data_IF_973529199457
#
_entry.id   IF_973529199457
#
_cell.length_a   1.000
_cell.length_b   1.000
_cell.length_c   1.000
_cell.angle_alpha   90.00
_cell.angle_beta   90.00
_cell.angle_gamma   90.00
#
_symmetry.space_group_name_H-M   'P 1'
#
loop_
_entity.id
_entity.type
_entity.pdbx_description
1 polymer ?
#
# COMPACT_ATOMS: atom_id res chain seq x y z
N UNK A 1 29.53 2.09 -8.30
CA UNK A 1 28.81 3.26 -9.07
C UNK A 1 28.45 2.04 -9.86
N UNK A 2 26.99 1.87 -10.02
CA UNK A 2 26.35 1.44 -11.43
C UNK A 2 25.68 2.33 -12.27
N UNK A 3 26.39 3.28 -13.02
CA UNK A 3 26.40 3.80 -14.09
C UNK A 3 26.61 3.39 -15.66
N UNK A 4 25.30 4.26 -16.27
CA UNK A 4 24.94 3.25 -17.33
C UNK A 4 26.04 4.28 -18.57
N UNK A 5 27.02 4.41 -18.58
CA UNK A 5 28.26 4.44 -19.66
C UNK A 5 29.70 5.66 -19.11
N UNK A 6 30.25 5.33 -19.54
CA UNK A 6 32.04 5.69 -18.93
C UNK A 6 32.37 7.23 -19.46
N UNK A 7 31.94 7.93 -19.05
CA UNK A 7 33.13 9.66 -19.14
C UNK A 7 33.92 9.54 -18.51
N UNK A 8 35.29 9.87 -18.69
CA UNK A 8 36.48 9.18 -18.31
C UNK A 8 36.81 10.70 -17.54
N UNK A 9 36.96 10.38 -16.47
CA UNK A 9 37.96 11.23 -15.01
C UNK A 9 37.92 10.39 -13.95
N UNK A 10 39.75 10.09 -13.74
CA UNK A 10 39.83 8.78 -12.91
C UNK A 10 38.91 7.75 -12.49
N UNK A 11 38.51 6.92 -13.62
CA UNK A 11 37.76 5.88 -13.73
C UNK A 11 37.61 5.06 -12.39
N UNK A 12 36.67 5.14 -11.69
CA UNK A 12 36.45 4.31 -10.87
C UNK A 12 35.84 2.96 -11.56
N UNK A 13 36.01 1.74 -10.51
CA UNK A 13 35.69 0.63 -11.70
C UNK A 13 33.84 1.03 -11.61
N UNK A 14 33.47 1.07 -12.63
CA UNK A 14 31.46 0.67 -13.06
C UNK A 14 31.31 -0.63 -12.39
N UNK A 15 30.38 -1.29 -11.56
CA UNK A 15 29.77 -2.07 -11.21
C UNK A 15 28.59 -2.26 -12.32
N UNK A 16 27.81 -3.50 -12.60
CA UNK A 16 26.86 -3.37 -13.21
C UNK A 16 25.87 -4.72 -12.73
N UNK A 17 26.92 -5.73 -12.40
CA UNK A 17 25.91 -6.43 -11.36
C UNK A 17 26.24 -6.61 -10.12
N UNK A 18 25.07 -7.63 -9.42
CA UNK A 18 24.85 -7.68 -7.87
C UNK A 18 26.25 -8.87 -7.90
N UNK A 19 26.55 -9.85 -8.32
CA UNK A 19 27.55 -10.52 -8.35
C UNK A 19 29.08 -9.52 -8.34
N UNK A 20 29.09 -8.82 -9.17
CA UNK A 20 30.14 -8.04 -9.05
C UNK A 20 30.20 -6.98 -8.35
N UNK A 21 29.44 -6.57 -7.53
CA UNK A 21 28.93 -5.66 -6.23
C UNK A 21 30.19 -6.49 -5.41
N UNK A 22 28.72 -7.96 -5.23
CA UNK A 22 29.48 -9.27 -4.01
C UNK A 22 30.94 -9.42 -3.95
N UNK A 23 31.71 -9.54 -5.00
CA UNK A 23 33.22 -9.75 -5.18
C UNK A 23 33.61 -8.39 -4.70
N UNK A 24 33.39 -7.59 -4.90
CA UNK A 24 34.37 -6.22 -4.91
C UNK A 24 34.06 -6.02 -3.44
N UNK A 25 32.71 -6.25 -2.67
CA UNK A 25 32.67 -6.18 -1.30
C UNK A 25 34.02 -6.61 -0.65
N UNK A 26 33.89 -8.20 -0.78
CA UNK A 26 34.46 -9.28 -0.28
C UNK A 26 36.43 -8.98 -0.38
N UNK A 27 36.31 -8.52 -1.92
CA UNK A 27 37.68 -7.97 -2.22
C UNK A 27 38.39 -6.97 -1.31
N UNK A 28 37.53 -5.85 -1.46
CA UNK A 28 38.18 -4.73 -0.89
C UNK A 28 37.65 -4.31 0.56
N UNK A 29 37.32 -5.27 1.10
CA UNK A 29 36.54 -5.24 2.82
C UNK A 29 36.12 -4.18 2.75
N UNK A 30 35.07 -3.63 2.08
CA UNK A 30 34.15 -2.24 2.13
C UNK A 30 33.19 -2.49 3.23
N UNK A 31 32.85 -1.32 3.92
CA UNK A 31 32.18 -1.39 4.96
C UNK A 31 31.41 -0.29 5.03
N UNK A 32 31.16 0.66 4.02
CA UNK A 32 30.11 1.53 3.94
C UNK A 32 29.89 1.86 2.52
N UNK A 33 28.10 1.88 2.41
CA UNK A 33 27.78 1.92 0.95
C UNK A 33 27.28 3.42 1.12
N UNK A 34 27.18 4.56 -0.36
CA UNK A 34 26.83 5.18 -0.18
C UNK A 34 25.91 5.29 -1.71
N UNK A 35 24.56 5.86 -1.60
CA UNK A 35 23.22 5.89 -2.59
C UNK A 35 23.27 7.00 -2.58
N UNK A 36 22.89 7.51 -4.19
CA UNK A 36 23.05 8.91 -4.34
C UNK A 36 21.98 9.32 -4.98
N UNK A 37 21.02 8.13 -5.16
CA UNK A 37 19.68 8.88 -5.82
C UNK A 37 18.43 7.94 -4.76
N UNK A 38 17.31 8.81 -4.02
CA UNK A 38 15.83 8.08 -3.94
C UNK A 38 15.62 6.71 -4.26
N UNK A 39 15.68 7.11 -5.76
CA UNK A 39 14.92 5.75 -6.55
C UNK A 39 15.52 4.38 -6.21
N UNK A 40 17.05 4.32 -5.62
CA UNK A 40 17.31 3.18 -5.53
C UNK A 40 17.21 1.90 -4.37
N UNK A 41 16.58 3.23 -3.73
CA UNK A 41 15.67 2.43 -2.35
C UNK A 41 15.07 1.58 -2.99
N UNK A 42 14.11 2.02 -3.94
CA UNK A 42 13.19 1.09 -4.12
C UNK A 42 13.33 -0.35 -5.41
N UNK A 43 14.40 -0.06 -6.65
CA UNK A 43 14.63 -0.23 -7.38
C UNK A 43 15.71 -1.68 -7.01
N UNK A 44 16.75 -0.96 -5.98
CA UNK A 44 17.83 -1.75 -5.88
C UNK A 44 17.86 -2.62 -4.59
N UNK A 45 16.72 -2.26 -3.67
CA UNK A 45 15.98 -3.33 -2.62
C UNK A 45 17.00 -4.61 -1.83
N UNK A 46 16.81 -5.45 -2.83
CA UNK A 46 17.72 -6.59 -3.08
C UNK A 46 18.81 -6.69 -2.66
N UNK A 47 19.86 -5.45 -3.38
CA UNK A 47 21.06 -5.67 -3.32
C UNK A 47 21.14 -4.54 -2.17
N UNK A 48 20.79 -4.01 -2.00
CA UNK A 48 21.02 -3.04 -0.89
C UNK A 48 20.60 -3.68 0.63
N UNK A 49 19.80 -4.55 0.79
CA UNK A 49 19.76 -5.68 1.95
C UNK A 49 21.16 -6.75 1.69
N UNK A 50 21.23 -7.29 0.58
CA UNK A 50 22.69 -8.32 0.57
C UNK A 50 24.18 -6.89 0.61
N UNK A 51 23.89 -5.97 0.80
CA UNK A 51 25.06 -5.38 1.80
C UNK A 51 25.23 -5.05 2.82
N UNK A 52 23.86 -4.76 3.49
CA UNK A 52 23.67 -4.64 4.79
C UNK A 52 23.96 -5.94 5.47
N UNK A 53 23.62 -6.96 5.02
CA UNK A 53 23.08 -8.67 5.63
C UNK A 53 24.89 -8.26 5.53
N UNK A 54 25.61 -8.15 5.19
CA UNK A 54 27.62 -8.46 4.55
C UNK A 54 27.86 -7.35 5.76
N UNK A 55 27.40 -6.59 6.92
CA UNK A 55 27.83 -6.27 7.52
C UNK A 55 28.28 -4.77 6.77
N UNK A 56 27.74 -4.31 5.91
CA UNK A 56 27.90 -2.34 5.45
C UNK A 56 27.01 -1.71 5.98
N UNK A 57 27.43 -0.33 6.20
CA UNK A 57 26.91 0.66 7.05
C UNK A 57 26.32 1.54 5.27
N UNK A 58 24.88 1.42 4.91
CA UNK A 58 23.97 1.75 4.30
C UNK A 58 23.78 3.28 4.69
N UNK A 59 24.04 4.51 3.36
CA UNK A 59 23.87 5.57 3.85
C UNK A 59 23.12 6.33 2.51
N UNK A 60 22.17 7.22 2.17
CA UNK A 60 21.52 7.89 1.35
C UNK A 60 22.14 9.11 1.47
N UNK A 61 22.77 9.88 0.04
CA UNK A 61 23.01 10.92 0.01
C UNK A 61 21.52 11.87 -1.17
N UNK A 62 21.72 12.65 -0.24
CA UNK A 62 20.64 13.72 -1.22
C UNK A 62 21.31 14.49 -2.03
N UNK A 63 21.39 14.35 -3.20
CA UNK A 63 22.08 15.09 -4.21
C UNK A 63 21.34 16.50 -4.88
N UNK A 64 20.33 16.27 -4.24
CA UNK A 64 19.32 17.23 -4.95
C UNK A 64 19.06 18.71 -4.23
N UNK A 65 19.61 18.59 -2.78
CA UNK A 65 19.68 19.80 -1.93
C UNK A 65 20.68 19.65 -1.19
N UNK A 66 21.40 21.11 -1.15
CA UNK A 66 22.39 21.49 -0.19
C UNK A 66 21.80 21.63 1.33
N UNK A 67 22.16 21.03 2.65
CA UNK A 67 21.35 20.49 3.61
C UNK A 67 22.35 21.90 4.41
N UNK A 68 22.00 22.91 4.63
CA UNK A 68 22.61 23.91 5.56
C UNK A 68 21.79 23.35 7.40
N UNK A 69 21.03 23.04 7.77
CA UNK A 69 20.93 22.22 8.95
C UNK A 69 20.76 21.57 9.56
N UNK A 70 21.29 20.14 8.80
CA UNK A 70 20.99 18.36 9.17
C UNK A 70 22.51 18.42 9.97
N UNK A 71 22.26 17.41 10.93
CA UNK A 71 23.71 17.25 11.70
C UNK A 71 24.24 16.07 10.83
N UNK A 72 23.77 15.59 10.62
CA UNK A 72 24.69 14.76 9.15
C UNK A 72 25.04 14.64 7.86
N UNK A 73 25.83 14.99 8.45
CA UNK A 73 26.20 15.78 5.87
C UNK A 73 27.76 14.90 5.74
N UNK A 74 27.89 14.81 4.89
CA UNK A 74 28.92 14.35 3.94
C UNK A 74 29.13 15.43 2.93
N UNK A 75 30.11 16.23 2.98
CA UNK A 75 30.75 17.09 1.93
C UNK A 75 29.66 17.81 1.44
N UNK A 76 29.42 18.59 2.83
CA UNK A 76 28.10 19.11 2.62
C UNK A 76 26.60 19.07 1.98
N UNK A 77 26.49 17.99 1.94
CA UNK A 77 24.76 16.76 1.36
C UNK A 77 23.87 16.48 2.53
N UNK A 78 23.12 16.27 2.69
CA UNK A 78 22.55 15.56 3.93
C UNK A 78 22.55 14.12 3.37
N UNK A 79 23.11 13.38 4.28
CA UNK A 79 23.01 12.18 4.67
C UNK A 79 22.13 11.32 5.63
N UNK A 80 21.34 9.88 5.26
CA UNK A 80 20.32 9.39 6.15
C UNK A 80 21.20 8.00 6.52
N UNK A 81 21.20 7.76 7.17
CA UNK A 81 21.65 6.65 7.56
C UNK A 81 20.27 5.66 7.19
N UNK A 82 20.52 4.33 5.90
CA UNK A 82 19.99 3.48 5.26
C UNK A 82 19.90 2.34 6.46
N UNK A 83 19.00 2.41 8.00
CA UNK A 83 18.75 0.98 8.79
C UNK A 83 18.57 0.08 7.29
N UNK A 84 18.91 -1.30 6.91
CA UNK A 84 17.47 -2.23 6.78
C UNK A 84 17.27 -2.30 7.95
N UNK A 85 16.06 -1.85 8.48
CA UNK A 85 15.12 -2.07 9.70
C UNK A 85 14.98 -3.42 9.47
N UNK A 86 15.19 -5.02 10.63
CA UNK A 86 14.05 -6.11 10.19
C UNK A 86 12.93 -5.77 9.20
N UNK A 87 13.01 -7.12 8.33
CA UNK A 87 11.59 -6.75 7.99
C UNK A 87 10.66 -6.85 8.87
N UNK A 88 9.96 -5.71 8.94
CA UNK A 88 8.61 -5.45 9.91
C UNK A 88 7.79 -6.40 8.85
N UNK A 89 7.47 -7.80 8.09
CA UNK A 89 6.42 -8.18 7.13
C UNK A 89 5.73 -8.44 8.22
N UNK A 90 4.45 -7.68 8.35
CA UNK A 90 3.34 -7.90 9.03
C UNK A 90 3.04 -8.52 10.25
N UNK A 91 4.08 -8.58 11.04
CA UNK A 91 4.51 -9.08 12.31
C UNK A 91 3.12 -9.28 13.46
N UNK A 92 3.26 -10.76 13.99
CA UNK A 92 1.94 -11.80 15.03
C UNK A 92 1.14 -10.47 15.30
N UNK A 93 1.46 -9.26 16.02
CA UNK A 93 1.36 -8.22 16.43
C UNK A 93 -0.09 -7.37 15.75
N UNK A 94 0.63 -7.59 14.22
CA UNK A 94 -0.51 -6.87 13.33
C UNK A 94 -1.69 -7.76 12.97
N UNK A 95 -1.45 -9.17 13.07
CA UNK A 95 -2.68 -9.97 12.45
C UNK A 95 -3.34 -10.41 13.78
N UNK A 96 -2.86 -10.30 14.95
CA UNK A 96 -3.49 -10.10 16.19
C UNK A 96 -4.09 -9.21 16.38
N UNK A 97 -3.89 -8.05 16.36
CA UNK A 97 -4.58 -6.53 16.35
C UNK A 97 -5.72 -6.72 15.27
N UNK A 98 -5.59 -6.99 13.29
CA UNK A 98 -6.44 -6.96 13.09
C UNK A 98 -7.31 -8.03 13.31
N UNK A 99 -7.38 -9.35 13.70
CA UNK A 99 -8.25 -10.26 14.25
C UNK A 99 -8.98 -9.94 15.53
N UNK A 100 -8.65 -9.49 16.24
CA UNK A 100 -9.46 -8.84 17.65
C UNK A 100 -10.21 -7.82 16.97
N UNK A 101 -10.08 -6.24 16.44
CA UNK A 101 -10.01 -5.54 16.26
C UNK A 101 -11.63 -5.68 15.17
N UNK A 102 -11.20 -6.29 14.11
CA UNK A 102 -12.30 -6.76 12.79
C UNK A 102 -13.31 -7.65 13.37
N UNK A 103 -12.65 -8.44 14.45
CA UNK A 103 -14.09 -9.52 15.13
C UNK A 103 -15.06 -8.80 16.03
N UNK A 104 -14.36 -7.92 16.93
CA UNK A 104 -15.21 -6.99 17.80
C UNK A 104 -16.04 -5.99 17.25
N UNK A 105 -15.19 -5.14 15.88
CA UNK A 105 -16.09 -4.60 14.99
C UNK A 105 -17.41 -5.73 14.09
N UNK A 106 -16.91 -6.92 14.04
CA UNK A 106 -18.04 -7.47 13.20
C UNK A 106 -19.37 -8.40 14.27
N UNK A 107 -18.62 -8.01 15.26
CA UNK A 107 -20.05 -8.29 16.37
C UNK A 107 -21.06 -7.27 16.69
N UNK A 108 -19.86 -6.08 16.62
CA UNK A 108 -20.92 -4.66 17.02
C UNK A 108 -21.58 -4.01 15.85
N UNK A 109 -20.95 -4.44 14.62
CA UNK A 109 -21.77 -4.19 13.12
C UNK A 109 -23.05 -4.98 12.95
N UNK A 110 -23.17 -6.52 13.49
CA UNK A 110 -23.36 -7.15 13.29
C UNK A 110 -25.48 -7.08 13.11
N UNK A 111 -25.83 -5.88 14.05
CA UNK A 111 -27.28 -5.81 14.00
C UNK A 111 -27.53 -4.80 12.78
N UNK A 112 -26.50 -4.05 12.33
CA UNK A 112 -26.64 -3.09 10.92
C UNK A 112 -26.56 -3.77 9.75
N UNK A 113 -25.11 -4.72 9.67
CA UNK A 113 -25.03 -5.28 8.52
C UNK A 113 -26.43 -6.62 8.19
N UNK A 114 -27.01 -6.96 9.30
CA UNK A 114 -28.39 -7.82 9.38
C UNK A 114 -29.34 -7.30 8.85
N UNK A 115 -29.90 -5.42 9.54
CA UNK A 115 -30.88 -4.91 9.02
C UNK A 115 -30.64 -4.12 7.31
N UNK A 116 -29.34 -3.74 6.96
CA UNK A 116 -29.21 -3.87 5.50
C UNK A 116 -29.21 -4.95 4.88
N UNK A 117 -28.90 -6.03 4.66
CA UNK A 117 -28.78 -7.09 4.57
C UNK A 117 -30.44 -7.60 4.00
N UNK A 118 -31.08 -7.35 5.04
CA UNK A 118 -32.82 -7.85 4.84
C UNK A 118 -33.51 -6.50 4.19
N UNK A 119 -33.43 -5.50 3.83
CA UNK A 119 -33.50 -4.33 3.38
C UNK A 119 -33.41 -4.39 1.59
N UNK A 120 -31.71 -4.60 1.49
CA UNK A 120 -31.51 -4.96 -0.08
C UNK A 120 -32.13 -6.34 -0.67
N UNK A 121 -32.29 -7.45 0.13
CA UNK A 121 -33.17 -8.51 0.01
C UNK A 121 -34.51 -8.42 -0.75
N UNK A 122 -35.14 -7.36 0.49
CA UNK A 122 -36.31 -7.01 0.18
C UNK A 122 -36.67 -5.65 -1.46
N UNK A 123 -35.73 -5.06 -0.85
CA UNK A 123 -35.98 -4.01 -2.43
C UNK A 123 -35.30 -4.36 -3.68
N UNK A 124 -34.15 -4.96 -3.37
CA UNK A 124 -33.31 -5.19 -4.52
C UNK A 124 -33.16 -6.46 -5.21
N UNK A 125 -34.02 -7.53 -4.02
CA UNK A 125 -33.73 -8.99 -4.59
C UNK A 125 -32.54 -9.83 -3.94
N UNK A 126 -32.64 -11.12 -4.29
CA UNK A 126 -31.62 -12.25 -4.15
C UNK A 126 -30.16 -11.88 -4.07
N UNK A 127 -29.07 -12.21 -3.74
CA UNK A 127 -27.72 -11.82 -3.91
C UNK A 127 -27.18 -10.32 -3.08
N UNK A 128 -27.04 -10.43 -1.76
CA UNK A 128 -27.14 -9.35 -1.18
C UNK A 128 -25.27 -9.15 -0.81
N UNK A 129 -24.90 -9.84 -1.06
CA UNK A 129 -23.24 -9.57 -0.83
C UNK A 129 -22.94 -9.61 -2.34
N UNK A 130 -21.75 -8.83 -2.60
CA UNK A 130 -21.33 -8.83 -3.97
C UNK A 130 -19.53 -8.85 -3.60
N UNK A 131 -19.61 -9.99 -4.20
CA UNK A 131 -17.89 -10.86 -4.86
C UNK A 131 -17.36 -10.01 -5.94
N UNK A 132 -15.77 -9.49 -5.23
CA UNK A 132 -14.59 -8.91 -6.41
C UNK A 132 -13.54 -9.06 -6.36
N UNK A 133 -12.89 -10.12 -7.07
CA UNK A 133 -11.64 -10.50 -7.26
C UNK A 133 -10.93 -8.77 -7.16
N UNK A 134 -9.96 -9.54 -6.20
CA UNK A 134 -9.20 -8.20 -5.81
C UNK A 134 -7.33 -8.82 -5.88
N UNK A 135 -6.25 -8.18 -5.85
CA UNK A 135 -4.87 -8.46 -5.44
C UNK A 135 -4.67 -7.67 -4.06
N UNK A 136 -4.03 -8.71 -3.97
CA UNK A 136 -3.58 -8.90 -2.07
C UNK A 136 -2.18 -8.77 -1.97
N UNK A 137 -1.74 -9.34 -1.14
CA UNK A 137 -0.37 -9.26 -0.61
C UNK A 137 0.30 -10.62 -1.87
N UNK A 138 1.66 -10.37 -2.20
CA UNK A 138 2.35 -10.70 -2.89
C UNK A 138 1.17 -11.30 -4.37
N UNK A 139 1.02 -10.37 -4.84
CA UNK A 139 0.27 -9.97 -6.38
C UNK A 139 -0.96 -11.52 -6.37
N UNK A 140 -1.20 -11.76 -4.88
CA UNK A 140 -2.33 -12.91 -4.99
C UNK A 140 -3.75 -12.63 -5.19
N UNK A 141 -4.44 -13.22 -5.93
CA UNK A 141 -6.07 -12.45 -6.10
C UNK A 141 -6.65 -13.17 -4.93
N UNK A 142 -7.84 -12.20 -3.88
CA UNK A 142 -8.19 -12.85 -3.24
C UNK A 142 -9.49 -12.17 -3.38
N UNK A 143 -10.65 -12.59 -2.89
CA UNK A 143 -12.56 -12.59 -3.08
C UNK A 143 -12.81 -11.03 -1.68
N UNK A 144 -13.15 -10.06 -2.59
CA UNK A 144 -13.61 -8.90 -1.89
C UNK A 144 -15.16 -8.62 -1.81
N UNK A 145 -15.64 -9.10 -0.33
CA UNK A 145 -16.95 -8.67 -0.02
C UNK A 145 -17.43 -6.86 0.33
N UNK A 146 -18.65 -7.06 -0.38
CA UNK A 146 -19.16 -6.12 -0.20
C UNK A 146 -20.73 -6.14 -0.29
N UNK A 147 -21.61 -5.39 -0.20
CA UNK A 147 -22.84 -4.93 0.05
C UNK A 147 -22.91 -4.77 -1.77
N UNK A 148 -24.10 -5.68 -2.21
CA UNK A 148 -24.33 -5.16 -3.74
C UNK A 148 -25.79 -3.62 -3.79
N UNK A 149 -24.73 -2.82 -4.21
CA UNK A 149 -24.89 -1.79 -4.77
C UNK A 149 -25.14 -1.58 -6.09
N UNK A 150 -24.93 -2.41 -6.58
CA UNK A 150 -25.13 -2.34 -8.65
C UNK A 150 -24.78 -3.80 -8.80
N UNK A 151 -25.48 -3.83 -9.71
CA UNK A 151 -25.65 -5.14 -10.71
C UNK A 151 -24.82 -4.91 -12.06
N UNK A 152 -23.53 -5.38 -12.47
CA UNK A 152 -22.81 -5.33 -13.01
C UNK A 152 -23.61 -5.91 -14.35
N UNK A 153 -23.80 -6.06 -15.90
CA UNK A 153 -24.35 -6.72 -16.71
C UNK A 153 -23.88 -7.91 -16.84
N UNK A 154 -22.40 -8.07 -16.96
CA UNK A 154 -21.47 -9.27 -17.15
C UNK A 154 -20.18 -8.56 -16.23
N UNK A 155 -18.97 -10.09 -16.33
CA UNK A 155 -18.00 -10.07 -15.51
C UNK A 155 -16.92 -9.01 -16.24
N UNK A 156 -16.97 -8.78 -17.30
CA UNK A 156 -16.30 -7.97 -17.92
C UNK A 156 -16.40 -6.56 -17.16
N UNK A 157 -17.64 -5.44 -17.52
CA UNK A 157 -18.18 -4.21 -16.98
C UNK A 157 -17.85 -4.43 -15.57
N UNK A 158 -18.01 -6.00 -14.41
CA UNK A 158 -18.00 -5.89 -13.42
C UNK A 158 -16.29 -6.19 -12.94
N UNK A 159 -15.18 -6.14 -14.39
CA UNK A 159 -13.48 -5.96 -14.25
C UNK A 159 -13.37 -4.88 -14.70
N UNK A 160 -13.52 -4.08 -15.55
CA UNK A 160 -13.03 -3.29 -16.05
C UNK A 160 -13.65 -1.74 -16.02
N UNK A 161 -15.01 -1.83 -15.49
CA UNK A 161 -15.46 -0.01 -14.99
C UNK A 161 -14.39 0.74 -13.57
N UNK A 162 -14.18 1.37 -13.78
CA UNK A 162 -13.11 2.11 -12.62
C UNK A 162 -14.23 3.01 -11.73
N UNK A 163 -15.38 3.75 -12.52
CA UNK A 163 -16.20 4.13 -11.48
C UNK A 163 -17.12 4.31 -11.99
N UNK A 164 -18.50 4.00 -11.06
CA UNK A 164 -20.03 3.86 -11.57
C UNK A 164 -20.16 5.63 -11.92
N UNK A 165 -19.84 6.06 -12.48
CA UNK A 165 -20.78 6.99 -13.65
C UNK A 165 -22.45 6.58 -13.91
N UNK A 166 -22.95 6.56 -13.47
CA UNK A 166 -24.21 6.06 -13.76
C UNK A 166 -24.99 5.86 -12.18
N UNK A 167 -25.31 7.13 -11.65
CA UNK A 167 -26.28 7.27 -10.20
C UNK A 167 -27.88 7.22 -10.94
N UNK A 168 -28.39 6.86 -12.14
CA UNK A 168 -29.64 6.96 -12.73
C UNK A 168 -30.35 6.03 -12.16
N UNK A 169 -29.90 4.62 -12.07
CA UNK A 169 -30.64 3.45 -11.76
C UNK A 169 -30.23 2.92 -10.39
N UNK A 170 -29.47 3.68 -9.77
CA UNK A 170 -29.16 2.94 -8.43
C UNK A 170 -30.53 3.90 -7.24
N UNK A 171 -31.14 2.77 -6.62
CA UNK A 171 -32.28 2.77 -5.65
C UNK A 171 -31.35 3.65 -4.61
N UNK A 172 -32.31 4.35 -3.99
CA UNK A 172 -32.00 5.28 -3.06
C UNK A 172 -31.63 4.93 -1.71
N UNK A 173 -31.87 3.57 -1.03
CA UNK A 173 -31.35 2.42 -0.11
C UNK A 173 -29.78 2.64 -0.53
N UNK A 174 -29.20 1.91 -1.58
CA UNK A 174 -28.09 1.52 -2.49
C UNK A 174 -27.10 2.75 -2.21
N UNK A 175 -27.72 4.34 -3.30
CA UNK A 175 -26.96 5.63 -2.68
C UNK A 175 -26.69 5.55 -1.51
N UNK A 176 -28.02 5.76 -0.08
CA UNK A 176 -26.83 5.65 1.12
C UNK A 176 -26.07 4.90 1.68
N UNK A 177 -26.04 3.61 1.40
CA UNK A 177 -25.14 2.73 1.47
C UNK A 177 -23.70 3.45 1.33
N UNK A 178 -23.78 3.23 0.36
CA UNK A 178 -22.17 4.38 -0.69
C UNK A 178 -21.93 5.57 -0.12
N UNK A 179 -22.66 6.14 0.18
CA UNK A 179 -22.34 7.71 0.97
C UNK A 179 -22.09 7.46 2.16
N UNK A 180 -22.67 6.76 3.26
CA UNK A 180 -22.03 6.12 4.01
C UNK A 180 -20.88 4.60 4.21
N UNK A 181 -21.17 4.58 3.25
CA UNK A 181 -19.69 3.06 3.20
C UNK A 181 -20.03 2.10 4.21
N UNK A 182 -21.47 2.01 4.02
CA UNK A 182 -22.33 1.01 4.83
C UNK A 182 -22.09 -0.21 4.13
N UNK A 183 -22.07 -0.42 2.81
CA UNK A 183 -21.22 -1.46 1.54
C UNK A 183 -20.14 -2.12 2.13
N UNK A 184 -19.27 -1.29 2.44
CA UNK A 184 -17.64 -1.68 2.73
C UNK A 184 -17.63 -2.46 3.66
N UNK A 185 -18.57 -2.50 4.66
CA UNK A 185 -18.43 -3.48 6.56
C UNK A 185 -18.05 -4.56 6.49
N UNK A 186 -18.88 -5.47 4.85
CA UNK A 186 -18.57 -7.42 4.88
C UNK A 186 -16.82 -7.21 4.64
N UNK A 187 -16.15 -5.81 4.48
CA UNK A 187 -14.62 -6.30 4.38
C UNK A 187 -14.15 -6.74 5.29
N UNK A 188 -15.16 -6.55 6.67
CA UNK A 188 -14.15 -5.97 8.15
C UNK A 188 -13.98 -8.66 8.38
N UNK A 189 -15.11 -8.90 7.28
CA UNK A 189 -14.83 -10.25 7.25
C UNK A 189 -13.29 -10.61 6.42
N UNK A 190 -13.02 -10.10 5.54
CA UNK A 190 -11.81 -10.48 4.93
C UNK A 190 -11.18 -9.89 5.78
N UNK A 191 -10.68 -9.13 6.68
CA UNK A 191 -9.55 -8.79 7.64
C UNK A 191 -9.51 -9.70 8.69
N UNK A 192 -11.18 -10.08 9.05
CA UNK A 192 -10.86 -11.23 10.18
C UNK A 192 -10.28 -12.48 9.49
N UNK A 193 -10.84 -12.89 7.98
CA UNK A 193 -10.39 -14.18 7.85
C UNK A 193 -8.72 -14.21 7.57
N UNK A 194 -7.98 -12.98 7.49
CA UNK A 194 -6.74 -13.01 6.94
C UNK A 194 -6.05 -12.49 5.57
N UNK A 195 -7.44 -12.36 4.61
CA UNK A 195 -7.16 -11.79 3.01
C UNK A 195 -6.85 -10.44 3.13
N UNK A 196 -7.36 -9.34 4.28
CA UNK A 196 -6.91 -8.12 4.25
C UNK A 196 -6.32 -7.80 5.27
N UNK A 197 -5.88 -6.79 5.92
CA UNK A 197 -5.68 -6.06 6.88
C UNK A 197 -7.02 -4.67 7.25
N UNK A 198 -7.03 -3.96 8.44
CA UNK A 198 -7.49 -3.33 8.85
C UNK A 198 -6.78 -1.59 8.19
N UNK A 199 -5.34 -1.98 8.15
CA UNK A 199 -4.82 -1.11 7.84
C UNK A 199 -3.74 -1.29 6.43
N UNK A 200 -3.68 -1.02 5.30
CA UNK A 200 -2.31 -1.64 4.51
C UNK A 200 -3.10 -0.39 3.12
N UNK A 201 -2.53 -0.72 2.36
CA UNK A 201 -2.42 -0.48 0.52
C UNK A 201 -3.97 -0.41 -0.12
N UNK A 202 -5.01 0.30 -0.19
CA UNK A 202 -5.72 -0.35 -0.93
C UNK A 202 -5.97 -1.20 -2.49
N UNK A 203 -6.93 -2.83 -1.80
CA UNK A 203 -7.00 -3.39 -2.62
C UNK A 203 -7.49 -2.68 -4.48
N UNK A 204 -6.65 -3.33 -5.45
CA UNK A 204 -7.05 -3.20 -6.84
C UNK A 204 -7.35 -4.30 -7.75
N UNK A 205 -8.34 -4.07 -8.64
CA UNK A 205 -8.59 -4.97 -9.44
C UNK A 205 -7.25 -5.21 -10.29
N UNK A 206 -7.43 -6.74 -10.38
CA UNK A 206 -6.00 -7.42 -11.54
C UNK A 206 -6.19 -6.81 -12.42
N UNK A 207 -7.15 -6.51 -13.46
CA UNK A 207 -7.08 -5.58 -14.70
C UNK A 207 -6.28 -4.05 -14.15
N UNK A 208 -6.76 -3.17 -13.48
CA UNK A 208 -6.18 -2.23 -13.28
C UNK A 208 -4.45 -2.10 -12.62
N UNK A 209 -4.51 -3.88 -11.24
CA UNK A 209 -3.12 -3.49 -11.25
C UNK A 209 -2.06 -4.10 -12.28
N UNK A 210 -2.42 -4.79 -13.65
CA UNK A 210 -1.95 -5.03 -14.88
C UNK A 210 -1.04 -3.75 -15.62
N UNK A 211 -2.42 -2.86 -15.38
CA UNK A 211 -2.37 -1.81 -16.03
C UNK A 211 -1.18 -0.78 -15.56
N UNK A 212 -1.37 -0.39 -14.11
CA UNK A 212 -0.60 0.22 -13.47
C UNK A 212 0.65 0.02 -13.11
N UNK A 213 0.64 -1.17 -12.94
CA UNK A 213 2.00 -2.21 -12.97
C UNK A 213 2.73 -1.70 -14.14
N UNK A 214 2.53 -1.42 -15.15
CA UNK A 214 2.72 -1.10 -16.32
C UNK A 214 3.37 0.39 -16.55
N UNK A 215 2.32 1.18 -16.36
CA UNK A 215 2.50 2.77 -16.54
C UNK A 215 3.45 3.67 -15.62
N UNK A 216 2.86 2.90 -14.30
CA UNK A 216 4.21 3.63 -12.92
C UNK A 216 4.85 2.61 -12.25
N UNK A 217 6.68 2.83 -12.36
CA UNK A 217 6.97 2.06 -11.98
C UNK A 217 7.33 2.55 -10.05
N UNK A 218 7.39 1.84 -9.30
CA UNK A 218 7.58 1.13 -8.06
C UNK A 218 5.71 0.56 -7.60
N UNK A 219 4.57 0.75 -8.37
CA UNK A 219 3.48 0.35 -8.40
C UNK A 219 3.19 -0.97 -7.73
N UNK A 220 3.89 -2.16 -8.36
CA UNK A 220 4.07 -3.31 -7.95
C UNK A 220 4.83 -3.83 -6.17
N UNK A 221 5.71 -2.39 -6.17
CA UNK A 221 6.10 -2.65 -4.78
C UNK A 221 4.91 -2.34 -3.51
N UNK A 222 3.86 -2.20 -3.81
CA UNK A 222 2.80 -1.73 -2.97
C UNK A 222 2.07 -3.07 -2.42
N UNK A 223 2.22 -4.09 -3.31
CA UNK A 223 1.56 -5.43 -3.32
C UNK A 223 2.47 -6.49 -2.00
N UNK A 224 3.49 -5.87 -1.46
CA UNK A 224 4.72 -6.45 -0.63
C UNK A 224 4.18 -6.71 1.43
N UNK A 225 2.82 -6.15 0.92
CA UNK A 225 1.97 -5.83 2.55
C UNK A 225 0.29 -6.49 2.09
N UNK A 226 -0.46 -6.83 3.31
CA UNK A 226 -1.49 -7.09 3.22
C UNK A 226 -2.57 -5.97 2.80
N UNK A 227 -3.16 -6.24 1.73
CA UNK A 227 -4.11 -5.01 1.53
C UNK A 227 -4.92 -4.47 2.67
N UNK A 228 -5.60 -2.91 2.64
CA UNK A 228 -5.78 -2.30 3.65
C UNK A 228 -7.46 -2.15 3.65
N UNK A 229 -8.38 -1.94 4.50
CA UNK A 229 -9.61 -1.14 4.37
C UNK A 229 -9.56 0.39 4.32
N UNK A 230 -8.38 0.91 5.76
CA UNK A 230 -7.44 2.02 5.40
C UNK A 230 -6.49 2.10 5.17
N UNK A 231 -5.87 3.20 4.96
CA UNK A 231 -3.90 3.02 4.58
C UNK A 231 -3.84 4.60 4.58
N UNK A 232 -2.42 4.90 4.25
CA UNK A 232 -1.81 6.50 4.94
C UNK A 232 -2.21 6.90 2.99
N UNK A 233 -1.86 6.74 1.80
CA UNK A 233 -2.74 7.04 1.23
C UNK A 233 -4.14 7.16 1.40
N UNK A 234 -5.34 6.76 1.94
CA UNK A 234 -6.42 7.33 2.18
C UNK A 234 -7.00 8.02 3.03
N UNK A 235 -6.25 8.12 4.05
CA UNK A 235 -5.95 9.27 5.27
C UNK A 235 -5.48 10.80 4.60
N UNK A 236 -4.75 10.82 3.54
CA UNK A 236 -4.27 11.91 2.88
C UNK A 236 -5.02 12.47 1.78
N UNK A 237 -6.13 11.79 1.34
CA UNK A 237 -6.95 11.91 0.43
C UNK A 237 -7.15 11.81 -0.79
N UNK A 238 -5.42 10.65 -1.11
CA UNK A 238 -5.76 10.32 -2.25
C UNK A 238 -6.73 8.85 -2.29
N UNK A 239 -7.60 8.83 -3.18
CA UNK A 239 -8.59 8.30 -3.24
C UNK A 239 -9.82 8.33 -4.17
N UNK A 240 -10.23 7.62 -5.31
CA UNK A 240 -10.73 7.47 -6.24
C UNK A 240 -9.73 8.21 -7.23
N UNK A 241 -10.21 9.42 -8.14
CA UNK A 241 -9.64 9.56 -9.32
C UNK A 241 -8.33 10.79 -9.40
N UNK A 242 -7.65 10.47 -7.95
CA UNK A 242 -6.74 11.17 -7.61
C UNK A 242 -5.37 9.99 -8.31
N UNK A 243 -4.37 11.24 -8.53
CA UNK A 243 -3.11 10.49 -9.01
C UNK A 243 -2.65 9.30 -8.81
N UNK A 244 -2.31 8.21 -9.07
CA UNK A 244 -2.11 6.48 -8.79
C UNK A 244 -0.45 6.36 -8.66
N UNK A 245 0.10 7.48 -9.20
CA UNK A 245 1.63 7.51 -8.85
C UNK A 245 2.09 8.29 -6.86
N UNK A 246 1.16 9.19 -6.89
CA UNK A 246 1.14 9.42 -5.91
C UNK A 246 0.62 8.69 -4.39
N UNK A 247 -0.59 8.02 -5.01
CA UNK A 247 -0.87 6.98 -4.30
C UNK A 247 -0.17 6.03 -3.72
N UNK A 248 0.72 5.22 -5.04
CA UNK A 248 1.59 4.20 -4.92
C UNK A 248 3.12 4.88 -4.05
N UNK A 249 3.46 5.97 -4.65
CA UNK A 249 4.63 6.86 -3.34
C UNK A 249 4.22 6.45 -1.44
N UNK A 250 2.34 7.12 -1.25
CA UNK A 250 2.37 7.27 0.01
C UNK A 250 2.12 5.62 0.50
N UNK A 251 1.78 4.52 -0.19
CA UNK A 251 1.24 3.13 -0.08
C UNK A 251 3.11 2.65 0.09
N UNK A 252 3.43 2.57 -0.79
CA UNK A 252 5.30 2.18 -0.21
C UNK A 252 5.67 3.13 0.65
N UNK A 253 6.01 4.32 1.27
CA UNK A 253 6.31 5.44 2.10
C UNK A 253 5.18 4.24 3.96
N UNK A 254 4.42 3.76 3.26
CA UNK A 254 3.75 3.67 4.82
C UNK A 254 4.31 1.62 4.84
N UNK A 255 4.36 1.33 4.02
CA UNK A 255 5.24 -0.09 4.10
C UNK A 255 6.49 -0.15 4.40
N UNK A 256 7.68 1.11 3.76
CA UNK A 256 9.27 1.09 4.12
C UNK A 256 9.10 1.55 5.85
N UNK A 257 7.89 2.49 6.38
CA UNK A 257 7.97 2.78 7.87
C UNK A 257 7.33 2.28 9.07
N UNK A 258 6.85 0.98 8.21
CA UNK A 258 5.45 0.34 9.02
C UNK A 258 6.05 0.23 10.68
N UNK A 259 4.90 1.00 11.46
CA UNK A 259 4.78 0.21 12.86
C UNK A 259 3.44 -0.22 13.39
N UNK A 260 3.03 -1.01 14.62
CA UNK A 260 1.99 -1.01 15.02
C UNK A 260 1.36 0.42 15.24
N UNK A 261 2.20 1.35 15.95
CA UNK A 261 1.89 3.17 16.47
C UNK A 261 1.09 3.31 14.91
N UNK A 262 2.19 3.53 14.11
CA UNK A 262 1.62 4.13 12.78
C UNK A 262 0.29 3.17 12.57
N UNK A 263 -0.17 2.30 12.46
CA UNK A 263 -1.59 1.41 12.05
C UNK A 263 -2.35 2.38 12.80
N UNK A 264 -1.91 2.42 14.32
CA UNK A 264 -2.99 2.95 15.28
C UNK A 264 -3.42 4.58 15.04
N UNK A 265 -2.16 5.05 14.42
CA UNK A 265 -2.03 6.37 14.19
C UNK A 265 -3.32 6.80 12.75
N UNK A 266 -3.11 5.81 12.03
CA UNK A 266 -4.00 5.76 10.91
C UNK A 266 -5.17 5.13 11.54
N UNK A 267 -5.69 4.62 11.84
CA UNK A 267 -7.09 4.27 12.33
C UNK A 267 -7.83 5.35 13.03
N UNK A 268 -6.89 5.82 13.96
CA UNK A 268 -7.69 6.92 15.11
C UNK A 268 -7.86 8.38 13.82
N UNK A 269 -6.73 8.58 13.00
CA UNK A 269 -7.63 9.52 11.99
C UNK A 269 -8.89 9.41 10.85
N UNK A 270 -8.76 7.87 10.41
CA UNK A 270 -9.75 7.15 9.63
C UNK A 270 -11.01 7.10 10.36
N UNK A 271 -11.05 7.23 11.70
CA UNK A 271 -12.52 7.26 12.91
C UNK A 271 -12.51 8.44 13.01
N UNK A 272 -11.78 9.90 13.21
CA UNK A 272 -12.22 11.44 12.73
C UNK A 272 -12.58 11.94 11.47
N UNK A 273 -12.22 11.14 10.43
CA UNK A 273 -12.56 11.56 9.36
C UNK A 273 -14.30 11.22 8.98
N UNK A 274 -13.97 10.05 9.54
CA UNK A 274 -15.89 9.43 9.22
C UNK A 274 -16.75 10.03 10.34
N UNK A 275 -15.98 10.32 11.22
CA UNK A 275 -17.09 11.65 12.53
C UNK A 275 -17.41 12.75 11.91
N UNK A 276 -16.41 13.59 11.57
CA UNK A 276 -16.12 14.76 10.94
C UNK A 276 -17.42 14.68 9.41
N UNK A 277 -17.26 13.57 8.62
CA UNK A 277 -17.81 13.40 7.39
C UNK A 277 -19.34 13.05 7.83
N UNK A 278 -19.26 12.86 8.81
CA UNK A 278 -21.63 12.84 9.34
C UNK A 278 -21.50 14.26 9.72
N UNK A 279 -20.85 15.51 10.04
CA UNK A 279 -21.56 16.82 10.25
C UNK A 279 -21.02 18.27 9.43
N UNK A 280 -21.53 17.71 8.10
CA UNK A 280 -21.29 18.86 7.23
C UNK A 280 -22.36 18.65 5.98
#
# INVERSE_FOLDING_TARGET
MVAERPDGAAGLPVLTTGEEVERALIQNGVRVVLTVDPAVRTEREPLLRALAESGCALWEVDAASPAYETRDQLAGFAVRRLEPGPRRHGGAGKRLLDMTVSGLLLVLASPVLLLCATVLRLTEGPGVVFRQERVGKDGRPFTLLKFRTHRPVDEHEAATRWSVAGERRMSPFCRFLRQTSLDELLQLWNVFRGDMSLVGPRPERPYFVAQFSGIHPGYAARHRMPTGITGLAQINGLRGDTSIEDRARFDNAYIDNWSLWQDVCILLRTAAALVRSTGS
#
